data_IF_706350386565
#
_entry.id   IF_706350386565
#
_cell.length_a   1.000
_cell.length_b   1.000
_cell.length_c   1.000
_cell.angle_alpha   90.00
_cell.angle_beta   90.00
_cell.angle_gamma   90.00
#
_symmetry.space_group_name_H-M   'P 1'
#
loop_
_entity.id
_entity.type
_entity.pdbx_description
1 polymer ?
#
# COMPACT_ATOMS: atom_id res chain seq x y z
N UNK A 1 30.06 -8.88 -59.63
CA UNK A 1 29.82 -8.36 -58.56
C UNK A 1 28.28 -7.11 -58.64
N UNK A 2 27.36 -7.64 -57.49
CA UNK A 2 26.09 -7.32 -57.38
C UNK A 2 25.27 -8.17 -56.36
N UNK A 3 25.86 -8.48 -55.03
CA UNK A 3 25.24 -9.18 -54.15
C UNK A 3 25.32 -9.00 -53.18
N UNK A 4 25.27 -7.35 -52.19
CA UNK A 4 25.60 -7.12 -51.08
C UNK A 4 24.60 -5.67 -50.70
N UNK A 5 23.70 -5.52 -51.30
CA UNK A 5 22.77 -4.34 -51.32
C UNK A 5 20.95 -5.15 -50.88
N UNK A 6 21.04 -6.02 -50.68
CA UNK A 6 19.82 -6.62 -50.71
C UNK A 6 19.49 -7.03 -48.94
N UNK A 7 20.76 -7.24 -48.60
CA UNK A 7 20.81 -7.81 -46.58
C UNK A 7 20.41 -6.48 -45.59
N UNK A 8 21.07 -5.28 -46.24
CA UNK A 8 20.17 -4.26 -45.15
C UNK A 8 19.19 -3.66 -45.48
N UNK A 9 18.07 -4.05 -46.74
CA UNK A 9 16.93 -3.46 -46.53
C UNK A 9 15.82 -4.93 -45.96
N UNK A 10 16.72 -6.14 -46.17
CA UNK A 10 15.80 -6.86 -45.09
C UNK A 10 15.86 -6.57 -43.44
N UNK A 11 16.78 -6.25 -43.06
CA UNK A 11 17.07 -6.23 -41.71
C UNK A 11 16.66 -4.93 -41.06
N UNK A 12 16.19 -3.53 -42.29
CA UNK A 12 15.12 -2.25 -41.80
C UNK A 12 13.89 -2.93 -41.62
N UNK A 13 13.31 -3.80 -42.52
CA UNK A 13 11.82 -4.25 -42.82
C UNK A 13 11.59 -5.07 -41.23
N UNK A 14 12.81 -5.71 -40.83
CA UNK A 14 12.15 -6.43 -39.54
C UNK A 14 12.64 -5.48 -39.12
N UNK A 15 13.17 -5.18 -38.25
CA UNK A 15 12.73 -3.38 -37.21
C UNK A 15 11.82 -2.12 -37.26
N UNK A 16 11.46 -2.56 -38.71
CA UNK A 16 9.96 -1.87 -38.77
C UNK A 16 8.55 -2.36 -38.75
N UNK A 17 8.60 -3.71 -38.99
CA UNK A 17 7.57 -4.75 -38.42
C UNK A 17 7.55 -5.21 -37.17
N UNK A 18 9.11 -5.56 -36.50
CA UNK A 18 8.95 -5.77 -34.96
C UNK A 18 8.02 -4.18 -34.16
N UNK A 19 8.75 -2.88 -34.27
CA UNK A 19 7.95 -2.28 -34.13
C UNK A 19 6.32 -1.61 -34.46
N UNK A 20 6.21 -2.06 -35.17
CA UNK A 20 4.44 -2.17 -35.62
C UNK A 20 3.64 -3.13 -34.38
N UNK A 21 4.63 -4.44 -34.66
CA UNK A 21 4.18 -5.01 -33.66
C UNK A 21 3.58 -5.02 -32.51
N UNK A 22 4.86 -4.07 -31.93
CA UNK A 22 4.95 -3.42 -30.61
C UNK A 22 3.74 -2.25 -30.18
N UNK A 23 3.67 -1.56 -31.57
CA UNK A 23 2.74 -0.75 -31.21
C UNK A 23 1.29 -1.15 -30.81
N UNK A 24 1.15 -2.40 -32.27
CA UNK A 24 -0.43 -2.98 -32.07
C UNK A 24 -1.24 -3.50 -30.52
N UNK A 25 0.38 -4.55 -30.26
CA UNK A 25 0.26 -4.96 -29.42
C UNK A 25 0.25 -3.94 -28.08
N UNK A 26 0.96 -3.28 -28.11
CA UNK A 26 0.58 -1.49 -26.71
C UNK A 26 -0.34 -0.97 -26.92
N UNK A 27 -1.07 -0.66 -28.20
CA UNK A 27 -2.58 -0.52 -28.07
C UNK A 27 -3.90 -1.51 -27.57
N UNK A 28 -3.24 -2.54 -27.97
CA UNK A 28 -4.44 -3.59 -27.55
C UNK A 28 -3.86 -3.67 -26.15
N UNK A 29 -3.44 -3.47 -25.68
CA UNK A 29 -3.08 -3.55 -24.20
C UNK A 29 -3.36 -2.58 -23.03
N UNK A 30 -3.33 -1.34 -23.46
CA UNK A 30 -4.06 -0.13 -23.05
C UNK A 30 -5.26 -0.39 -22.99
N UNK A 31 -5.47 -0.89 -24.00
CA UNK A 31 -7.34 -0.52 -24.21
C UNK A 31 -8.02 -1.68 -23.07
N UNK A 32 -6.95 -2.84 -23.13
CA UNK A 32 -7.51 -4.29 -22.22
C UNK A 32 -7.43 -3.49 -20.77
N UNK A 33 -6.26 -2.47 -20.47
CA UNK A 33 -6.22 -2.39 -19.06
C UNK A 33 -7.22 -1.09 -18.81
N UNK A 34 -7.53 -0.26 -19.51
CA UNK A 34 -8.37 0.72 -19.42
C UNK A 34 -9.70 0.24 -19.42
N UNK A 35 -10.53 -0.95 -20.19
CA UNK A 35 -11.93 -1.52 -20.15
C UNK A 35 -11.88 -2.33 -18.75
N UNK A 36 -10.91 -3.46 -18.27
CA UNK A 36 -10.99 -3.37 -17.05
C UNK A 36 -10.70 -2.72 -15.67
N UNK A 37 -9.74 -1.44 -15.89
CA UNK A 37 -9.74 -1.01 -14.78
C UNK A 37 -11.74 0.01 -14.41
N UNK A 38 -11.79 0.28 -15.56
CA UNK A 38 -13.13 0.82 -16.13
C UNK A 38 -14.52 -0.19 -15.28
N UNK A 39 -14.24 -1.39 -15.38
CA UNK A 39 -15.37 -2.55 -15.14
C UNK A 39 -15.04 -2.75 -13.88
N UNK A 40 -14.13 -2.58 -13.06
CA UNK A 40 -13.47 -3.08 -11.58
C UNK A 40 -13.84 -2.17 -11.11
N UNK A 41 -13.62 -0.81 -11.58
CA UNK A 41 -14.29 0.08 -10.67
C UNK A 41 -15.76 0.28 -10.95
N UNK A 42 -16.55 0.00 -11.73
CA UNK A 42 -18.11 -0.34 -11.72
C UNK A 42 -18.61 -1.41 -10.43
N UNK A 43 -17.68 -2.59 -10.74
CA UNK A 43 -17.88 -3.71 -9.84
C UNK A 43 -17.88 -3.59 -8.09
N UNK A 44 -16.76 -2.60 -8.05
CA UNK A 44 -16.45 -1.89 -6.45
C UNK A 44 -17.22 -1.28 -6.10
N UNK A 45 -17.76 -0.15 -6.95
CA UNK A 45 -18.86 0.85 -5.90
C UNK A 45 -20.24 -0.15 -5.74
N UNK A 46 -20.41 -1.18 -6.58
CA UNK A 46 -21.44 -2.38 -5.84
C UNK A 46 -21.04 -3.06 -5.17
N UNK A 47 -20.13 -3.07 -4.45
CA UNK A 47 -19.24 -4.19 -3.20
C UNK A 47 -18.92 -5.40 -3.84
N UNK A 48 -19.07 -5.50 -5.48
CA UNK A 48 -18.70 -6.67 -6.11
C UNK A 48 -16.82 -7.68 -5.83
N UNK A 49 -16.61 -7.32 -4.23
CA UNK A 49 -15.25 -6.85 -4.48
C UNK A 49 -14.44 -7.84 -5.16
N UNK A 50 -14.90 -9.48 -5.18
CA UNK A 50 -13.92 -10.49 -5.74
C UNK A 50 -14.43 -10.18 -7.40
N UNK A 51 -15.48 -10.29 -7.77
CA UNK A 51 -15.34 -9.81 -9.11
C UNK A 51 -14.22 -8.61 -9.70
N UNK A 52 -14.53 -7.20 -9.01
CA UNK A 52 -13.39 -6.54 -9.42
C UNK A 52 -11.89 -6.76 -9.46
N UNK A 53 -11.49 -7.85 -8.21
CA UNK A 53 -10.68 -8.06 -8.14
C UNK A 53 -9.80 -9.22 -9.18
N UNK A 54 -10.81 -10.07 -9.57
CA UNK A 54 -10.46 -11.07 -10.67
C UNK A 54 -10.47 -10.42 -11.73
N UNK A 55 -11.16 -9.50 -12.33
CA UNK A 55 -11.07 -8.21 -13.61
C UNK A 55 -10.15 -7.47 -13.44
N UNK A 56 -9.59 -7.22 -12.38
CA UNK A 56 -8.14 -6.07 -12.49
C UNK A 56 -7.06 -6.95 -12.37
N UNK A 57 -7.11 -8.03 -11.23
CA UNK A 57 -5.63 -9.41 -11.00
C UNK A 57 -5.00 -9.35 -12.79
N UNK A 58 -5.65 -9.36 -13.51
CA UNK A 58 -4.44 -10.03 -15.09
C UNK A 58 -3.45 -8.42 -15.64
N UNK A 59 -4.31 -7.10 -15.29
CA UNK A 59 -3.30 -5.95 -15.55
C UNK A 59 -2.41 -5.60 -14.37
N UNK A 60 -2.26 -6.18 -13.14
CA UNK A 60 -1.61 -5.95 -12.11
C UNK A 60 -0.29 -7.20 -11.72
N UNK A 61 -1.16 -8.41 -12.27
CA UNK A 61 -0.01 -9.36 -11.91
C UNK A 61 0.89 -9.97 -13.48
N UNK A 62 1.98 -10.37 -13.31
CA UNK A 62 2.58 -10.86 -14.64
C UNK A 62 1.80 -11.46 -15.54
N UNK A 63 1.88 -11.28 -16.80
CA UNK A 63 1.16 -12.29 -17.33
C UNK A 63 2.01 -13.10 -17.95
N UNK A 64 2.04 -14.32 -16.99
CA UNK A 64 2.80 -15.49 -16.97
C UNK A 64 3.19 -15.73 -18.58
N UNK A 65 4.44 -16.22 -19.14
CA UNK A 65 4.56 -16.93 -20.52
C UNK A 65 3.99 -18.20 -20.80
N UNK A 66 2.51 -18.13 -20.81
CA UNK A 66 2.22 -19.22 -21.09
C UNK A 66 3.56 -20.65 -22.03
N UNK A 67 3.78 -21.18 -21.43
CA UNK A 67 4.31 -22.46 -22.02
C UNK A 67 4.15 -22.37 -23.59
N UNK A 68 5.18 -22.28 -24.38
CA UNK A 68 5.69 -22.57 -25.70
C UNK A 68 7.02 -21.80 -25.29
N UNK A 69 7.88 -22.60 -25.49
CA UNK A 69 9.33 -22.45 -25.79
C UNK A 69 10.03 -21.55 -26.90
N UNK A 70 10.01 -20.44 -26.63
CA UNK A 70 11.52 -19.56 -27.67
C UNK A 70 11.93 -19.02 -26.40
N UNK A 71 12.68 -19.29 -25.64
CA UNK A 71 13.75 -18.18 -25.17
C UNK A 71 14.69 -17.70 -26.33
N UNK A 72 14.55 -16.67 -25.90
CA UNK A 72 15.31 -15.97 -27.04
C UNK A 72 16.16 -15.36 -26.07
N UNK A 73 17.55 -15.68 -26.08
CA UNK A 73 18.03 -15.46 -24.71
C UNK A 73 18.62 -13.73 -25.13
N UNK A 74 17.61 -12.72 -24.48
CA UNK A 74 17.71 -11.32 -24.26
C UNK A 74 17.79 -11.09 -22.93
N UNK A 75 18.57 -10.99 -22.30
CA UNK A 75 18.62 -10.34 -20.61
C UNK A 75 17.19 -9.78 -20.11
N UNK A 76 17.07 -8.78 -21.47
CA UNK A 76 15.99 -7.80 -21.51
C UNK A 76 14.44 -8.71 -21.57
N UNK A 77 14.28 -9.76 -21.98
CA UNK A 77 13.11 -10.15 -22.30
C UNK A 77 12.32 -10.91 -20.82
N UNK A 78 13.30 -11.32 -20.05
CA UNK A 78 13.30 -11.87 -18.70
C UNK A 78 12.67 -10.58 -17.62
N UNK A 79 13.50 -9.39 -17.55
CA UNK A 79 13.06 -8.42 -17.03
C UNK A 79 11.44 -8.11 -16.94
N UNK A 80 11.34 -8.05 -18.96
CA UNK A 80 9.92 -7.85 -19.06
C UNK A 80 9.09 -8.78 -18.51
N UNK A 81 9.08 -9.61 -18.24
CA UNK A 81 8.32 -11.45 -17.91
C UNK A 81 8.14 -10.69 -16.67
N UNK A 82 8.66 -10.10 -15.71
CA UNK A 82 8.48 -10.18 -14.45
C UNK A 82 7.53 -8.61 -13.93
N UNK A 83 7.25 -7.97 -15.25
CA UNK A 83 5.95 -6.81 -15.31
C UNK A 83 4.63 -6.96 -15.46
N UNK A 84 3.85 -6.21 -14.64
CA UNK A 84 2.85 -6.07 -14.82
C UNK A 84 2.72 -5.74 -16.46
N UNK A 85 1.35 -5.74 -16.73
CA UNK A 85 0.66 -4.69 -18.39
C UNK A 85 0.80 -3.89 -17.85
N UNK A 86 0.10 -3.15 -16.83
CA UNK A 86 0.16 -1.76 -16.75
C UNK A 86 1.57 -0.93 -16.28
N UNK A 87 2.55 -1.55 -16.28
CA UNK A 87 3.92 -1.16 -16.39
C UNK A 87 4.14 -0.45 -17.71
N UNK A 88 3.79 -1.26 -18.34
CA UNK A 88 3.95 -0.53 -19.69
C UNK A 88 3.23 0.70 -20.38
N UNK A 89 2.38 1.31 -19.44
CA UNK A 89 1.02 2.16 -19.62
C UNK A 89 1.87 3.50 -18.98
N UNK A 90 0.83 4.73 -19.72
CA UNK A 90 0.95 6.21 -19.40
C UNK A 90 1.33 6.15 -17.90
N UNK A 91 2.28 7.00 -17.35
CA UNK A 91 2.18 7.28 -16.17
C UNK A 91 0.80 7.59 -15.22
N UNK A 92 0.09 8.60 -15.03
CA UNK A 92 -0.88 8.39 -14.99
C UNK A 92 -2.21 7.34 -15.33
N UNK A 93 -1.93 6.50 -16.25
CA UNK A 93 -2.88 5.06 -16.02
C UNK A 93 -2.44 4.48 -15.18
N UNK A 94 -1.15 4.13 -14.87
CA UNK A 94 -0.26 2.96 -13.90
C UNK A 94 -0.84 3.49 -12.80
N UNK A 95 -0.42 4.95 -12.68
CA UNK A 95 -0.84 5.53 -10.97
C UNK A 95 -2.39 5.47 -10.30
N UNK A 96 -3.05 5.26 -11.20
CA UNK A 96 -4.84 5.07 -10.95
C UNK A 96 -4.83 3.71 -11.57
N UNK A 97 -4.34 3.18 -11.95
CA UNK A 97 -4.73 1.65 -11.57
C UNK A 97 -4.15 0.72 -10.05
N UNK A 98 -2.91 1.34 -9.88
CA UNK A 98 -1.94 1.15 -9.00
C UNK A 98 -2.93 1.51 -7.51
N UNK A 99 -3.63 2.43 -7.52
CA UNK A 99 -3.95 3.63 -6.42
C UNK A 99 -5.45 2.70 -6.35
N UNK A 100 -5.95 2.55 -7.51
CA UNK A 100 -7.06 1.60 -7.16
C UNK A 100 -7.62 -0.20 -7.27
N UNK A 101 -6.10 -0.37 -7.19
CA UNK A 101 -5.89 -1.65 -6.54
C UNK A 101 -5.70 -2.13 -4.98
N UNK A 102 -4.72 -1.27 -4.95
CA UNK A 102 -4.48 -0.65 -3.44
C UNK A 102 -5.68 -0.29 -2.86
N UNK A 103 -7.00 0.44 -3.00
CA UNK A 103 -7.92 1.06 -2.17
C UNK A 103 -9.08 -0.16 -2.26
N UNK A 104 -8.89 -1.46 -3.07
CA UNK A 104 -9.55 -2.46 -3.47
C UNK A 104 -9.12 -3.46 -2.49
N UNK A 105 -7.09 -3.46 -2.52
CA UNK A 105 -7.32 -4.62 -1.34
C UNK A 105 -7.56 -4.10 0.03
N UNK A 106 -7.17 -2.57 0.75
CA UNK A 106 -8.10 -2.14 1.54
C UNK A 106 -9.45 -2.06 2.04
N UNK A 107 -10.69 -2.21 0.49
CA UNK A 107 -11.66 -3.00 1.44
C UNK A 107 -11.66 -3.92 1.45
N UNK A 108 -11.11 -4.87 0.89
CA UNK A 108 -11.57 -6.44 1.08
C UNK A 108 -10.95 -6.94 1.75
N UNK A 109 -9.70 -6.11 3.27
CA UNK A 109 -9.31 -6.82 4.34
C UNK A 109 -10.24 -5.84 4.96
N UNK A 110 -11.12 -5.22 4.93
CA UNK A 110 -11.94 -4.26 5.71
C UNK A 110 -13.37 -4.66 6.12
N UNK A 111 -13.82 -5.99 4.99
CA UNK A 111 -14.46 -7.26 5.36
C UNK A 111 -14.75 -7.75 6.64
N UNK A 112 -13.38 -7.77 7.29
CA UNK A 112 -12.87 -8.48 8.24
C UNK A 112 -12.98 -10.44 7.64
N UNK A 113 -12.49 -11.16 8.75
CA UNK A 113 -12.11 -12.63 8.57
C UNK A 113 -13.71 -13.30 8.16
N UNK A 114 -14.66 -13.28 8.72
CA UNK A 114 -15.85 -13.62 8.16
C UNK A 114 -16.53 -13.51 6.47
N UNK A 115 -16.76 -12.21 6.45
CA UNK A 115 -17.02 -11.83 5.11
C UNK A 115 -15.98 -12.22 4.18
N UNK A 116 -14.59 -11.46 4.14
CA UNK A 116 -13.68 -11.63 3.62
C UNK A 116 -13.71 -13.21 2.92
N UNK A 117 -13.51 -13.83 4.22
CA UNK A 117 -13.38 -15.87 3.51
C UNK A 117 -15.14 -16.24 3.18
N UNK A 118 -16.14 -15.51 3.23
CA UNK A 118 -17.31 -16.18 2.55
C UNK A 118 -17.08 -15.38 1.10
N UNK A 119 -16.88 -14.52 0.99
CA UNK A 119 -16.38 -13.79 -0.62
C UNK A 119 -15.25 -14.47 -1.03
N UNK A 120 -14.10 -14.71 -0.09
CA UNK A 120 -12.13 -14.72 -0.42
C UNK A 120 -12.73 -16.54 -0.76
N UNK A 121 -13.13 -17.18 -0.69
CA UNK A 121 -12.82 -18.17 -0.09
C UNK A 121 -11.77 -18.17 1.26
N UNK A 122 -11.21 -19.00 2.14
CA UNK A 122 -10.96 -19.12 3.08
C UNK A 122 -9.08 -19.31 2.91
N UNK A 123 -8.60 -19.50 1.75
CA UNK A 123 -7.21 -19.70 1.47
C UNK A 123 -6.81 -18.18 0.82
N UNK A 124 -7.55 -17.82 -0.37
CA UNK A 124 -7.63 -16.93 -1.13
C UNK A 124 -7.28 -15.59 -0.07
N UNK A 125 -8.50 -15.42 0.51
CA UNK A 125 -8.48 -14.46 1.58
C UNK A 125 -7.14 -14.12 2.49
N UNK A 126 -6.66 -15.41 3.16
CA UNK A 126 -5.31 -15.40 4.28
C UNK A 126 -4.51 -14.96 3.22
N UNK A 127 -4.04 -15.04 2.16
CA UNK A 127 -3.17 -15.11 0.77
C UNK A 127 -3.31 -13.20 1.19
N UNK A 128 -4.45 -12.62 0.98
CA UNK A 128 -4.38 -11.35 0.23
C UNK A 128 -4.13 -10.48 1.92
N UNK A 129 -4.77 -10.97 3.03
CA UNK A 129 -4.58 -10.28 3.96
C UNK A 129 -3.21 -10.30 4.88
N UNK A 130 -2.20 -11.43 4.81
CA UNK A 130 -0.98 -11.62 4.68
C UNK A 130 -0.08 -10.69 3.95
N UNK A 131 -0.73 -10.39 2.49
CA UNK A 131 0.24 -9.99 1.70
C UNK A 131 0.29 -8.33 2.47
N UNK A 132 -0.71 -7.68 2.76
CA UNK A 132 -1.05 -6.52 3.22
C UNK A 132 -0.41 -6.59 4.59
N UNK A 133 -0.60 -7.45 5.59
CA UNK A 133 -0.27 -6.91 7.04
C UNK A 133 1.44 -7.05 7.12
N UNK A 134 2.03 -8.42 6.17
CA UNK A 134 3.40 -8.60 6.38
C UNK A 134 3.94 -7.73 5.68
N UNK A 135 3.25 -6.24 4.93
CA UNK A 135 3.78 -5.32 3.94
C UNK A 135 4.32 -5.59 2.66
N UNK A 136 4.71 -6.92 2.36
CA UNK A 136 5.03 -7.92 0.60
C UNK A 136 4.31 -6.98 -0.14
N UNK A 137 3.31 -6.34 -0.25
CA UNK A 137 2.39 -5.66 -1.20
C UNK A 137 3.14 -4.84 -1.53
N UNK A 138 4.35 -3.87 -0.55
CA UNK A 138 5.03 -2.81 -0.88
C UNK A 138 5.97 -3.11 -2.54
N UNK A 139 6.65 -4.29 -1.81
CA UNK A 139 7.83 -4.71 -3.01
C UNK A 139 6.71 -5.35 -4.64
N UNK A 140 5.61 -6.13 -4.04
CA UNK A 140 4.97 -6.31 -5.14
C UNK A 140 4.82 -5.10 -6.06
N UNK A 141 4.37 -4.42 -5.68
CA UNK A 141 3.63 -2.50 -6.44
C UNK A 141 4.95 -2.27 -7.15
N UNK A 142 6.28 -2.12 -6.34
CA UNK A 142 7.52 -1.65 -6.66
C UNK A 142 7.84 -2.99 -8.10
N UNK A 143 8.22 -3.64 -7.28
CA UNK A 143 8.80 -4.78 -8.53
C UNK A 143 7.73 -4.98 -9.75
N UNK A 144 6.53 -5.17 -9.85
CA UNK A 144 5.68 -4.82 -11.18
C UNK A 144 5.16 -3.95 -11.69
N UNK A 145 5.33 -2.63 -11.21
CA UNK A 145 4.70 -1.94 -11.95
C UNK A 145 5.88 -1.10 -11.94
N UNK A 146 6.75 -0.72 -11.36
CA UNK A 146 8.11 -0.21 -11.38
C UNK A 146 9.34 -0.26 -11.47
N UNK A 147 9.66 -1.79 -11.81
CA UNK A 147 10.66 -2.58 -12.29
C UNK A 147 11.89 -2.14 -11.37
N UNK A 148 11.38 -2.53 -9.85
CA UNK A 148 12.54 -2.58 -9.26
C UNK A 148 12.72 -1.35 -8.07
N UNK A 149 12.16 -0.09 -8.89
CA UNK A 149 12.78 1.27 -8.87
C UNK A 149 12.25 1.42 -7.59
N UNK A 150 12.34 1.32 -6.40
CA UNK A 150 11.04 2.23 -5.64
C UNK A 150 11.30 3.56 -5.57
N UNK A 151 12.42 4.84 -5.72
CA UNK A 151 12.16 6.07 -5.86
C UNK A 151 11.55 6.28 -7.31
N UNK A 152 11.39 5.51 -8.40
CA UNK A 152 10.38 6.15 -9.43
C UNK A 152 8.72 5.53 -9.04
N UNK A 153 8.15 5.15 -7.99
CA UNK A 153 6.97 4.97 -7.61
C UNK A 153 6.38 6.24 -7.49
N UNK A 154 4.99 6.35 -8.30
CA UNK A 154 4.19 7.62 -8.12
C UNK A 154 4.08 8.25 -7.15
N UNK A 155 4.07 9.00 -6.59
CA UNK A 155 3.86 9.65 -5.17
C UNK A 155 2.45 9.89 -4.59
N UNK A 156 1.20 9.55 -5.21
CA UNK A 156 0.03 9.08 -5.08
C UNK A 156 -0.14 7.70 -5.12
N UNK A 157 0.37 6.63 -5.46
CA UNK A 157 0.86 5.45 -4.73
C UNK A 157 1.66 5.23 -3.25
N UNK A 158 2.62 5.68 -4.13
CA UNK A 158 3.21 5.55 -2.03
C UNK A 158 2.05 5.90 -1.05
N UNK A 159 1.52 6.88 -0.94
CA UNK A 159 0.45 7.68 -0.32
C UNK A 159 -0.18 6.27 -0.09
N UNK A 160 -1.03 5.71 -1.28
CA UNK A 160 -1.84 4.58 -0.73
C UNK A 160 -1.36 3.59 -0.53
N UNK A 161 -0.58 3.28 -0.55
CA UNK A 161 0.51 2.19 0.08
C UNK A 161 0.61 2.23 1.50
N UNK A 162 1.30 3.19 1.77
CA UNK A 162 1.72 3.81 3.41
C UNK A 162 0.29 3.90 4.05
N UNK A 163 -0.84 4.14 3.48
CA UNK A 163 -2.37 3.97 4.53
C UNK A 163 -2.58 3.01 4.51
N UNK A 164 -2.55 2.18 3.36
CA UNK A 164 -2.94 0.73 3.28
C UNK A 164 -1.80 -0.39 4.68
N UNK A 165 -0.68 0.02 4.34
CA UNK A 165 -0.31 -0.33 5.61
C UNK A 165 -0.46 0.16 6.77
N UNK A 166 -0.87 1.07 7.03
CA UNK A 166 -0.71 1.94 8.54
C UNK A 166 -2.17 1.30 8.96
N UNK A 167 -2.92 0.94 8.20
CA UNK A 167 -4.32 0.79 8.94
C UNK A 167 -4.27 -0.91 8.92
N UNK A 168 -3.41 -1.92 8.66
CA UNK A 168 -4.06 -2.84 8.53
C UNK A 168 -2.02 -3.69 9.26
N UNK A 169 -1.23 -3.72 8.93
CA UNK A 169 0.42 -3.96 9.45
C UNK A 169 -0.23 -3.92 11.56
N UNK A 170 0.74 -4.72 11.74
CA UNK A 170 0.79 -5.05 12.93
C UNK A 170 1.84 -4.08 13.89
N UNK A 171 2.91 -3.93 12.84
CA UNK A 171 4.49 -2.82 13.39
C UNK A 171 4.54 -2.20 11.98
N UNK A 172 4.75 -0.55 12.41
CA UNK A 172 4.78 0.59 11.26
C UNK A 172 5.98 0.10 11.04
N UNK A 173 7.18 -0.80 11.58
CA UNK A 173 8.58 -0.66 11.51
C UNK A 173 8.80 -0.19 9.47
N UNK A 174 8.14 -1.40 8.88
CA UNK A 174 8.76 -1.73 7.46
C UNK A 174 8.31 -0.68 6.34
N UNK A 175 6.77 0.33 7.27
CA UNK A 175 6.08 1.47 6.46
C UNK A 175 7.46 2.46 6.61
N UNK A 176 7.71 2.84 7.90
CA UNK A 176 8.90 3.53 8.49
C UNK A 176 10.01 3.69 7.35
N UNK A 177 10.77 2.42 7.15
CA UNK A 177 11.66 2.19 6.56
C UNK A 177 11.61 2.48 4.57
N UNK A 178 10.38 2.02 4.38
CA UNK A 178 9.85 2.36 2.99
C UNK A 178 9.62 3.58 2.72
N UNK A 179 9.33 4.58 3.65
CA UNK A 179 8.93 6.20 3.49
C UNK A 179 10.06 6.48 3.44
N UNK A 180 11.40 6.24 4.34
CA UNK A 180 12.56 6.89 5.19
C UNK A 180 13.15 6.69 3.42
N UNK A 181 13.33 5.36 2.46
CA UNK A 181 13.95 4.84 1.83
C UNK A 181 13.47 6.18 0.22
N UNK A 182 12.27 6.02 0.01
CA UNK A 182 11.35 6.73 -0.83
C UNK A 182 12.11 8.37 -0.66
N UNK A 183 12.15 8.63 0.81
CA UNK A 183 12.04 10.26 0.90
C UNK A 183 13.44 10.60 0.19
N UNK A 184 14.37 9.75 0.59
CA UNK A 184 15.88 10.53 0.37
C UNK A 184 16.21 9.73 -0.66
N UNK A 185 15.68 8.95 -1.56
CA UNK A 185 15.36 8.56 -3.12
C UNK A 185 15.09 9.78 -3.93
N UNK A 186 13.71 10.95 -3.02
CA UNK A 186 13.58 11.92 -4.15
C UNK A 186 13.67 13.16 -3.31
N UNK A 187 14.97 13.19 -2.33
CA UNK A 187 15.18 15.04 -1.93
C UNK A 187 16.64 15.20 -2.89
N UNK A 188 17.08 13.93 -3.14
CA UNK A 188 18.53 14.46 -4.32
C UNK A 188 18.16 15.25 -5.19
N UNK A 189 17.12 15.05 -6.22
CA UNK A 189 16.44 15.10 -7.44
C UNK A 189 16.25 16.82 -7.55
N UNK A 190 15.62 17.42 -6.15
CA UNK A 190 15.57 19.06 -6.18
C UNK A 190 16.99 19.68 -6.15
N UNK A 191 18.21 19.10 -5.63
CA UNK A 191 19.32 19.98 -5.78
C UNK A 191 19.36 19.77 -7.35
N UNK A 192 19.82 18.76 -8.13
CA UNK A 192 19.79 18.94 -9.70
C UNK A 192 18.93 19.40 -10.14
N UNK A 193 17.64 19.93 -10.41
CA UNK A 193 16.86 20.80 -10.90
C UNK A 193 17.42 22.21 -10.62
N UNK A 194 17.79 22.79 -9.86
CA UNK A 194 18.10 24.00 -9.53
C UNK A 194 19.34 24.70 -10.69
N UNK A 195 20.50 23.30 -10.57
CA UNK A 195 21.80 23.71 -11.55
C UNK A 195 21.27 23.99 -12.66
N UNK A 196 20.68 22.97 -13.15
CA UNK A 196 19.91 22.70 -14.83
C UNK A 196 19.70 24.04 -15.46
N UNK A 197 19.07 25.11 -14.89
CA UNK A 197 18.40 26.20 -15.34
C UNK A 197 19.32 27.53 -15.88
N UNK A 198 20.41 27.26 -15.64
CA UNK A 198 21.96 28.11 -15.99
C UNK A 198 22.16 28.01 -17.26
N UNK A 199 22.29 26.85 -17.84
CA UNK A 199 22.62 26.64 -19.00
C UNK A 199 21.80 26.12 -20.00
N UNK A 200 21.79 26.59 -21.31
CA UNK A 200 20.40 26.79 -22.74
C UNK A 200 20.62 25.00 -23.20
N UNK A 201 20.88 24.40 -22.43
CA UNK A 201 20.75 22.75 -23.09
C UNK A 201 19.84 22.19 -22.52
N UNK A 202 18.63 22.26 -22.93
CA UNK A 202 17.32 21.21 -22.25
C UNK A 202 17.36 19.74 -22.53
N UNK A 203 18.13 19.02 -22.01
CA UNK A 203 17.76 17.38 -22.38
C UNK A 203 16.61 17.30 -21.59
N UNK A 204 15.51 16.59 -22.47
CA UNK A 204 14.05 16.42 -21.70
C UNK A 204 14.07 15.19 -20.76
N UNK A 205 14.86 14.62 -19.85
CA UNK A 205 14.82 14.11 -18.91
C UNK A 205 15.06 14.03 -17.06
N UNK A 206 14.81 15.48 -16.75
CA UNK A 206 14.79 15.68 -15.60
C UNK A 206 13.34 15.48 -15.14
N UNK A 207 12.52 14.73 -14.38
CA UNK A 207 11.41 13.76 -14.39
C UNK A 207 10.27 14.49 -13.21
N UNK A 208 11.10 15.09 -12.46
CA UNK A 208 10.70 15.93 -11.23
C UNK A 208 9.61 17.48 -11.56
N UNK A 209 9.10 17.79 -12.55
CA UNK A 209 8.54 19.53 -12.16
C UNK A 209 8.11 19.01 -11.04
N UNK A 210 8.10 20.91 -10.34
CA UNK A 210 7.64 21.49 -9.41
C UNK A 210 6.40 21.53 -9.35
N UNK A 211 5.64 20.91 -10.09
CA UNK A 211 3.86 20.61 -10.15
C UNK A 211 4.04 20.96 -8.64
N UNK A 212 2.66 22.36 -8.79
CA UNK A 212 2.23 22.00 -7.15
C UNK A 212 1.53 20.65 -6.91
N UNK A 213 0.80 20.08 -7.75
CA UNK A 213 0.62 18.90 -7.44
C UNK A 213 1.59 17.97 -6.70
N UNK A 214 2.31 17.90 -7.41
CA UNK A 214 3.84 16.71 -6.78
C UNK A 214 4.08 17.40 -5.71
N UNK A 215 4.48 18.57 -5.14
CA UNK A 215 4.41 19.32 -4.22
C UNK A 215 3.56 18.93 -3.03
N UNK A 216 2.50 19.05 -3.26
CA UNK A 216 1.25 18.49 -2.35
C UNK A 216 1.25 17.56 -2.20
N UNK A 217 1.70 16.57 -3.30
CA UNK A 217 1.83 15.25 -2.86
C UNK A 217 2.97 14.58 -1.64
N UNK A 218 3.90 15.29 -2.03
CA UNK A 218 5.01 15.03 -1.29
C UNK A 218 4.94 16.16 0.81
N UNK A 219 4.23 16.55 0.36
CA UNK A 219 3.60 16.76 1.96
C UNK A 219 2.88 16.06 2.31
N UNK A 220 1.90 15.53 1.49
CA UNK A 220 0.73 14.37 2.11
C UNK A 220 2.20 13.24 2.83
N UNK A 221 2.58 12.87 2.18
CA UNK A 221 3.90 11.66 2.52
C UNK A 221 4.94 12.10 3.81
N UNK A 222 5.06 13.53 4.20
CA UNK A 222 5.80 13.92 5.39
C UNK A 222 4.78 14.17 6.59
N UNK A 223 3.32 14.35 5.84
CA UNK A 223 2.22 14.33 7.26
C UNK A 223 2.31 12.66 7.53
N UNK A 224 2.18 11.70 6.55
CA UNK A 224 1.77 10.52 6.78
C UNK A 224 3.11 9.85 7.86
N UNK A 225 4.19 10.06 7.25
CA UNK A 225 5.33 9.81 7.87
C UNK A 225 4.90 10.32 9.30
N UNK A 226 4.99 11.33 9.52
CA UNK A 226 5.59 12.30 10.67
C UNK A 226 4.23 12.07 11.88
N UNK A 227 2.93 12.24 11.22
CA UNK A 227 2.14 12.67 11.96
C UNK A 227 1.42 10.68 12.29
N UNK A 228 1.74 9.88 11.68
CA UNK A 228 1.28 8.72 11.77
C UNK A 228 2.31 7.83 11.95
N UNK A 229 3.09 7.44 11.17
CA UNK A 229 3.57 6.63 10.93
C UNK A 229 5.11 6.37 12.40
N UNK A 230 5.47 7.72 12.02
CA UNK A 230 6.36 7.50 13.77
C UNK A 230 5.75 7.60 15.38
N UNK A 231 4.32 8.22 15.35
CA UNK A 231 3.81 8.12 16.41
C UNK A 231 3.40 6.72 16.16
N UNK A 232 2.94 5.67 15.56
CA UNK A 232 2.47 4.38 15.05
C UNK A 232 3.44 3.53 15.85
N UNK A 233 5.14 3.76 15.72
CA UNK A 233 6.22 3.27 16.22
C UNK A 233 6.53 3.84 17.63
N UNK A 234 5.85 4.72 18.28
CA UNK A 234 6.42 5.47 19.11
C UNK A 234 7.33 6.45 19.53
N UNK A 235 7.69 6.75 18.26
CA UNK A 235 9.24 7.86 17.73
C UNK A 235 8.98 9.13 18.04
N UNK A 236 8.03 9.16 18.79
CA UNK A 236 7.83 11.20 19.13
C UNK A 236 9.43 11.72 19.15
N UNK A 237 10.00 11.81 19.07
CA UNK A 237 11.46 12.92 19.30
C UNK A 237 12.10 12.48 18.62
N UNK A 238 12.14 11.46 17.44
CA UNK A 238 12.40 11.34 16.14
C UNK A 238 11.72 11.91 14.63
N UNK A 239 10.15 11.94 15.54
CA UNK A 239 9.22 13.04 14.67
C UNK A 239 9.63 14.20 14.99
N UNK A 240 10.22 14.96 15.96
CA UNK A 240 10.37 16.32 16.25
C UNK A 240 11.80 16.97 15.45
N UNK A 241 12.51 16.05 15.96
CA UNK A 241 13.62 16.55 15.24
C UNK A 241 13.93 16.31 13.67
N UNK A 242 12.94 15.26 13.02
CA UNK A 242 12.52 16.07 12.09
C UNK A 242 11.56 16.74 11.41
N UNK A 243 10.89 17.15 11.69
CA UNK A 243 9.95 18.49 11.58
C UNK A 243 10.98 19.87 11.51
N UNK A 244 11.95 19.90 13.00
CA UNK A 244 12.84 21.40 12.75
C UNK A 244 14.40 20.78 11.63
N UNK A 245 14.50 19.80 11.61
CA UNK A 245 15.20 19.69 10.46
C UNK A 245 15.19 19.62 8.99
N UNK A 246 13.70 19.55 8.72
CA UNK A 246 13.27 19.64 7.51
C UNK A 246 13.43 20.65 6.63
N UNK A 247 14.54 20.82 5.38
CA UNK A 247 14.32 21.74 4.62
C UNK A 247 13.42 22.19 4.08
N UNK A 248 12.58 21.11 3.51
CA UNK A 248 11.37 21.36 2.68
C UNK A 248 10.49 22.10 3.48
N UNK A 249 9.97 22.21 4.96
CA UNK A 249 9.09 23.06 5.51
C UNK A 249 9.73 24.15 6.12
N UNK A 250 8.81 25.43 5.47
CA UNK A 250 8.87 26.33 6.40
C UNK A 250 8.46 26.87 7.48
N UNK A 251 8.89 28.27 8.03
CA UNK A 251 8.38 28.12 9.75
C UNK A 251 6.90 28.17 10.16
N UNK A 252 6.28 28.80 9.78
CA UNK A 252 4.61 27.91 9.36
C UNK A 252 4.46 26.78 9.32
N UNK A 253 4.69 26.01 8.37
CA UNK A 253 4.41 24.56 8.61
C UNK A 253 5.20 23.68 9.71
N UNK A 254 6.14 23.96 10.13
CA UNK A 254 6.86 23.47 11.08
C UNK A 254 6.46 23.19 12.38
N UNK A 255 5.43 25.17 12.50
CA UNK A 255 4.92 24.97 13.70
C UNK A 255 3.33 24.03 13.69
N UNK A 256 3.08 24.50 12.24
CA UNK A 256 1.81 23.70 12.54
C UNK A 256 2.09 22.13 12.01
N UNK A 257 3.21 21.08 11.81
CA UNK A 257 3.18 19.96 12.27
C UNK A 257 3.25 19.91 13.42
N UNK A 258 4.74 20.56 14.23
CA UNK A 258 4.43 20.54 15.79
C UNK A 258 3.53 20.42 16.47
N UNK A 259 2.17 21.39 16.07
CA UNK A 259 1.12 21.57 16.98
C UNK A 259 0.30 20.22 16.64
N UNK A 260 0.36 19.90 15.11
CA UNK A 260 -0.47 18.91 14.94
C UNK A 260 -0.01 17.53 15.77
N UNK A 261 1.31 17.31 15.66
CA UNK A 261 2.16 16.19 16.13
C UNK A 261 1.42 16.06 17.79
N UNK A 262 1.79 17.47 18.84
CA UNK A 262 1.56 16.91 20.09
C UNK A 262 -0.14 16.67 20.02
N UNK A 263 -0.97 17.34 19.17
CA UNK A 263 -2.58 16.93 19.08
C UNK A 263 -2.74 15.63 19.06
N UNK A 264 -1.99 15.10 18.03
CA UNK A 264 -1.96 13.74 17.67
C UNK A 264 -1.61 12.72 18.90
N UNK A 265 -0.23 13.09 19.85
CA UNK A 265 0.05 12.35 20.97
C UNK A 265 -0.44 12.72 22.40
N UNK A 266 -1.50 13.81 22.62
CA UNK A 266 -2.40 13.79 23.23
C UNK A 266 -3.56 13.14 23.30
N UNK A 267 -4.08 13.07 21.53
CA UNK A 267 -5.36 12.08 21.71
C UNK A 267 -4.83 10.45 21.87
N UNK A 268 -3.73 10.24 21.81
CA UNK A 268 -3.10 8.74 21.75
C UNK A 268 -2.78 8.59 23.50
N UNK A 269 -2.85 9.54 23.94
CA UNK A 269 -2.45 9.12 25.66
C UNK A 269 -4.31 9.32 26.25
N UNK A 270 -4.87 10.45 25.85
CA UNK A 270 -6.48 10.21 26.34
C UNK A 270 -7.08 9.15 25.79
N UNK A 271 -7.26 8.08 24.77
CA UNK A 271 -7.74 7.08 24.26
C UNK A 271 -7.02 6.13 25.08
N UNK A 272 -5.54 6.27 25.78
CA UNK A 272 -5.25 4.80 26.23
C UNK A 272 -5.60 5.11 27.34
N UNK A 273 -5.84 6.24 28.61
CA UNK A 273 -6.60 6.25 29.62
C UNK A 273 -7.69 6.01 29.71
N UNK A 274 -8.71 6.07 28.80
CA UNK A 274 -10.20 5.53 28.55
C UNK A 274 -10.49 4.72 28.78
N UNK A 275 -9.00 3.61 27.75
CA UNK A 275 -9.45 2.24 27.90
C UNK A 275 -8.84 1.62 29.14
N UNK A 276 -7.81 2.26 29.81
CA UNK A 276 -7.54 2.05 30.83
C UNK A 276 -8.85 1.45 31.86
N UNK A 277 -9.34 3.04 32.24
CA UNK A 277 -10.38 2.95 33.05
C UNK A 277 -11.37 1.95 32.53
N UNK A 278 -11.93 2.02 31.25
CA UNK A 278 -13.20 0.95 31.10
C UNK A 278 -12.51 -1.08 31.66
N UNK A 279 -11.28 -0.67 31.21
CA UNK A 279 -10.94 -2.03 31.71
C UNK A 279 -10.90 -2.32 33.08
N UNK A 280 -10.24 -1.29 34.26
CA UNK A 280 -10.82 -1.44 35.37
C UNK A 280 -11.84 -1.64 35.77
N UNK A 281 -13.21 -0.94 35.00
CA UNK A 281 -14.55 -1.00 35.55
C UNK A 281 -15.05 -2.39 35.17
N UNK A 282 -14.54 -2.93 33.92
CA UNK A 282 -15.08 -4.24 33.69
C UNK A 282 -14.59 -5.39 34.54
N UNK A 283 -13.38 -5.27 35.23
CA UNK A 283 -11.87 -5.90 36.38
C UNK A 283 -13.15 -6.03 37.07
N UNK A 284 -13.68 -4.97 37.78
CA UNK A 284 -14.22 -4.74 39.11
C UNK A 284 -15.74 -5.31 39.15
N UNK A 285 -16.48 -5.02 38.09
CA UNK A 285 -17.70 -5.60 37.96
C UNK A 285 -17.50 -7.28 37.77
N UNK A 286 -16.90 -7.66 37.43
CA UNK A 286 -16.34 -9.13 36.97
C UNK A 286 -16.04 -9.97 38.59
N UNK A 287 -15.37 -9.13 39.44
CA UNK A 287 -15.16 -9.64 41.11
C UNK A 287 -16.42 -9.50 41.50
N UNK A 288 -16.86 -8.63 41.15
CA UNK A 288 -18.22 -8.73 41.78
C UNK A 288 -19.15 -9.23 41.47
N UNK A 289 -19.22 -9.90 40.31
CA UNK A 289 -20.55 -10.95 39.97
C UNK A 289 -19.66 -12.31 40.55
N UNK A 290 -18.50 -12.63 40.74
CA UNK A 290 -17.98 -13.79 40.92
C UNK A 290 -18.29 -13.99 42.41
N UNK A 291 -17.92 -13.18 43.28
CA UNK A 291 -18.26 -12.59 44.74
C UNK A 291 -19.59 -13.12 45.23
N UNK A 292 -20.67 -12.77 44.08
CA UNK A 292 -22.22 -12.83 44.59
C UNK A 292 -22.40 -14.27 43.88
N UNK A 293 -22.05 -15.15 43.12
CA UNK A 293 -21.84 -16.37 42.68
C UNK A 293 -21.72 -17.22 43.71
N UNK A 294 -20.25 -17.07 43.94
CA UNK A 294 -19.72 -17.85 45.34
C UNK A 294 -20.60 -17.70 46.20
N UNK A 295 -21.32 -16.52 46.97
CA UNK A 295 -21.53 -16.59 47.93
C UNK A 295 -23.51 -17.16 47.47
N UNK A 296 -23.84 -17.04 46.74
CA UNK A 296 -25.05 -17.94 46.30
C UNK A 296 -25.08 -19.38 46.25
N UNK A 297 -23.58 -20.18 46.12
CA UNK A 297 -23.45 -21.50 45.70
C UNK A 297 -22.96 -21.75 47.61
N UNK A 298 -22.92 -20.85 48.49
CA UNK A 298 -22.61 -21.50 49.35
C UNK A 298 -23.69 -21.16 50.44
N UNK A 299 -24.50 -19.95 50.12
CA UNK A 299 -25.72 -20.28 50.87
C UNK A 299 -26.78 -21.32 50.43
N UNK A 300 -26.68 -21.35 49.37
CA UNK A 300 -27.51 -22.97 48.46
C UNK A 300 -26.69 -24.29 49.00
N UNK A 301 -25.51 -24.38 49.01
CA UNK A 301 -25.16 -25.60 49.79
C UNK A 301 -25.31 -26.05 51.51
N UNK A 302 -25.50 -24.70 52.01
CA UNK A 302 -26.16 -24.74 53.56
C UNK A 302 -27.38 -24.64 53.53
N UNK A 303 -28.29 -24.52 52.85
CA UNK A 303 -29.55 -25.23 52.84
C UNK A 303 -29.71 -26.71 52.78
N UNK A 304 -28.51 -27.21 51.77
CA UNK A 304 -28.87 -28.47 51.08
C UNK A 304 -28.70 -29.33 52.57
N UNK A 305 -27.66 -28.89 53.21
CA UNK A 305 -27.25 -29.79 54.23
C UNK A 305 -28.36 -29.46 55.23
N UNK A 306 -29.04 -28.60 55.50
CA UNK A 306 -29.69 -28.57 55.97
C UNK A 306 -30.75 -29.47 56.58
N UNK A 307 -31.35 -29.42 55.24
CA UNK A 307 -32.38 -30.49 54.58
C UNK A 307 -32.15 -31.81 54.81
N UNK A 308 -30.75 -32.59 54.56
CA UNK A 308 -30.47 -33.83 54.69
C UNK A 308 -30.35 -34.18 55.97
N UNK A 309 -30.13 -33.36 57.50
CA UNK A 309 -30.27 -33.49 58.78
C UNK A 309 -31.18 -33.56 59.40
N UNK A 310 -32.40 -32.55 58.91
CA UNK A 310 -33.78 -32.72 58.78
C UNK A 310 -34.56 -33.91 58.12
N UNK A 311 -34.44 -34.99 57.63
CA UNK A 311 -34.80 -35.73 56.81
C UNK A 311 -34.36 -37.19 57.19
N UNK A 312 -33.31 -37.27 57.83
CA UNK A 312 -32.83 -38.18 58.65
C UNK A 312 -33.25 -38.61 60.28
N UNK A 313 -33.97 -37.27 61.36
CA UNK A 313 -34.48 -37.61 62.69
C UNK A 313 -35.68 -38.29 61.95
#
# INVERSE_FOLDING_TARGET
MNSIMSDRDSLSSQYLSRSFDHLSRSRSTNNLIVRAYKQATQLYLTRRFREAYDTLEPVVSPQGSAADGQINDAPNAILSAELAPVAQSSKGTRTKVWVFYLSLLHSIIGLGPQEGKTTFGSTKWRELAAKVRDGTIWQEVVKRGYGGNEGEVDGEVVVNLATLLLGHMTTQKLNQEKLEGYLAANDDDTAASVFSDRDGTSTPMSIHSTSPKNLQTRLKILELYILHVLPANDEWDYARQYIEMSEMLDEERKEAFMHALESVKEEKNGAALREKALAEQREREAIEQKKQEEARRVDEARRAEEEKKEGCS
#
